data_IF_621208241023
#
_entry.id   IF_621208241023
#
_cell.length_a   1.000
_cell.length_b   1.000
_cell.length_c   1.000
_cell.angle_alpha   90.00
_cell.angle_beta   90.00
_cell.angle_gamma   90.00
#
_symmetry.space_group_name_H-M   'P 1'
#
loop_
_entity.id
_entity.type
_entity.pdbx_description
1 polymer ?
#
# COMPACT_ATOMS: atom_id res chain seq x y z
N UNK A 1 -20.93 90.36 52.13
CA UNK A 1 -21.38 90.47 53.01
C UNK A 1 -21.84 88.99 53.65
N UNK A 2 -20.61 88.78 53.83
CA UNK A 2 -20.23 88.10 55.82
C UNK A 2 -20.97 86.89 56.03
N UNK A 3 -19.86 85.74 55.62
CA UNK A 3 -19.73 84.49 56.29
C UNK A 3 -18.86 84.61 57.75
N UNK A 4 -19.66 84.01 58.57
CA UNK A 4 -18.57 83.96 59.77
C UNK A 4 -18.62 82.28 60.03
N UNK A 5 -17.64 82.04 60.23
CA UNK A 5 -17.64 80.87 60.98
C UNK A 5 -18.33 79.10 60.94
N UNK A 6 -17.47 78.16 59.88
CA UNK A 6 -17.70 77.10 61.11
C UNK A 6 -16.78 76.00 60.20
N UNK A 7 -16.31 75.34 60.77
CA UNK A 7 -15.02 74.06 60.65
C UNK A 7 -15.51 72.92 59.37
N UNK A 8 -15.42 73.41 58.62
CA UNK A 8 -15.45 71.87 57.69
C UNK A 8 -14.43 70.76 58.24
N UNK A 9 -14.66 69.92 58.52
CA UNK A 9 -14.10 68.53 59.40
C UNK A 9 -14.17 67.73 57.24
N UNK A 10 -13.31 67.67 56.71
CA UNK A 10 -12.93 66.60 56.01
C UNK A 10 -13.19 64.71 56.13
N UNK A 11 -14.03 64.45 55.85
CA UNK A 11 -14.23 63.12 56.42
C UNK A 11 -13.80 62.79 54.97
N UNK A 12 -12.49 62.00 55.15
CA UNK A 12 -11.87 61.24 54.14
C UNK A 12 -12.90 59.85 53.99
N UNK A 13 -13.16 59.51 53.21
CA UNK A 13 -14.08 58.43 52.43
C UNK A 13 -13.17 57.62 51.79
N UNK A 14 -12.54 56.88 52.33
CA UNK A 14 -11.60 55.68 51.38
C UNK A 14 -12.95 54.74 51.24
N UNK A 15 -12.54 55.19 49.81
CA UNK A 15 -13.35 53.85 48.88
C UNK A 15 -12.23 52.54 48.81
N UNK A 16 -12.89 51.30 48.88
CA UNK A 16 -11.76 50.23 48.64
C UNK A 16 -12.03 49.98 47.20
N UNK A 17 -10.89 50.13 46.80
CA UNK A 17 -10.84 49.72 45.00
C UNK A 17 -11.34 48.27 45.22
N UNK A 18 -11.98 47.70 44.89
CA UNK A 18 -12.10 46.05 44.51
C UNK A 18 -11.39 45.94 42.97
N UNK A 19 -10.47 45.68 43.05
CA UNK A 19 -9.61 44.86 41.82
C UNK A 19 -10.53 43.64 41.86
N UNK A 20 -11.22 43.62 40.82
CA UNK A 20 -11.42 42.04 40.19
C UNK A 20 -10.68 42.02 39.48
N UNK A 21 -9.99 40.62 39.69
CA UNK A 21 -8.92 39.90 38.87
C UNK A 21 -9.76 38.73 37.69
N UNK A 22 -10.27 39.25 36.90
CA UNK A 22 -10.80 38.35 35.55
C UNK A 22 -9.73 37.44 35.31
N UNK A 23 -9.78 35.88 35.98
CA UNK A 23 -9.00 35.08 35.51
C UNK A 23 -9.52 34.81 34.05
N UNK A 24 -9.21 34.97 33.24
CA UNK A 24 -9.15 34.33 31.68
C UNK A 24 -8.45 33.14 31.51
N UNK A 25 -9.42 31.97 32.03
CA UNK A 25 -9.52 30.78 31.93
C UNK A 25 -8.89 30.22 30.06
N UNK A 26 -7.87 30.45 29.66
CA UNK A 26 -7.44 30.04 28.32
C UNK A 26 -7.70 28.47 28.06
N UNK A 27 -8.46 28.41 27.35
CA UNK A 27 -9.04 27.02 27.01
C UNK A 27 -8.04 26.54 26.21
N UNK A 28 -7.03 26.07 26.41
CA UNK A 28 -5.92 25.51 25.19
C UNK A 28 -6.69 25.01 24.58
N UNK A 29 -6.62 25.16 23.09
CA UNK A 29 -7.67 24.63 21.76
C UNK A 29 -6.72 23.15 22.24
N UNK A 30 -7.58 22.03 22.30
CA UNK A 30 -7.50 20.94 21.95
C UNK A 30 -6.65 20.27 20.68
N UNK A 31 -5.53 20.04 21.00
CA UNK A 31 -5.02 19.81 19.38
C UNK A 31 -5.92 18.71 18.80
N UNK A 32 -6.46 19.10 17.81
CA UNK A 32 -7.33 18.25 16.88
C UNK A 32 -6.47 17.13 16.26
N UNK A 33 -6.22 15.51 16.94
CA UNK A 33 -5.27 14.81 16.00
C UNK A 33 -5.79 15.08 14.75
N UNK A 34 -5.16 15.09 13.63
CA UNK A 34 -5.67 15.19 12.39
C UNK A 34 -5.60 13.02 12.29
N UNK A 35 -6.91 12.92 11.53
CA UNK A 35 -7.14 11.60 10.95
C UNK A 35 -5.78 10.96 10.55
N UNK A 36 -5.43 9.78 10.89
CA UNK A 36 -4.61 9.47 9.46
C UNK A 36 -4.73 8.02 9.37
N UNK A 37 -3.72 7.27 8.24
CA UNK A 37 -4.42 5.97 7.58
C UNK A 37 -2.75 5.37 6.57
N UNK A 38 -2.42 4.39 7.47
CA UNK A 38 -1.64 3.50 7.24
C UNK A 38 -1.61 2.47 6.71
N UNK A 39 -0.25 1.95 6.07
CA UNK A 39 -0.38 0.62 5.61
C UNK A 39 0.05 -0.28 6.51
N UNK A 40 0.28 -1.59 6.83
CA UNK A 40 1.09 -2.70 7.73
C UNK A 40 1.26 -3.79 7.12
N UNK A 41 2.54 -4.35 6.65
CA UNK A 41 3.72 -3.45 6.04
C UNK A 41 3.34 -2.64 5.03
N UNK A 42 4.03 -1.05 5.41
CA UNK A 42 4.36 -0.48 4.14
C UNK A 42 5.28 -1.03 3.29
N UNK A 43 4.36 -0.90 2.21
CA UNK A 43 5.52 -1.24 0.67
C UNK A 43 5.10 -0.51 -0.16
N UNK A 44 5.92 -0.18 -1.50
CA UNK A 44 5.56 0.67 -2.69
C UNK A 44 4.73 0.02 -3.43
N UNK A 45 4.50 -1.32 -3.35
CA UNK A 45 3.52 -2.59 -4.37
C UNK A 45 3.21 -3.39 -3.40
N UNK A 46 1.94 -3.62 -3.30
CA UNK A 46 1.27 -5.33 -3.15
C UNK A 46 0.99 -5.86 -4.12
N UNK A 47 1.02 -7.43 -3.91
CA UNK A 47 0.22 -8.14 -5.02
C UNK A 47 -0.85 -8.39 -4.93
N UNK A 48 -2.06 -8.60 -5.69
CA UNK A 48 -2.59 -9.21 -6.08
C UNK A 48 -3.12 -10.49 -5.11
N UNK A 49 -4.46 -10.12 -4.02
CA UNK A 49 -4.43 -11.42 -3.14
C UNK A 49 -3.91 -11.59 -1.72
N UNK A 50 -2.92 -10.10 -1.55
CA UNK A 50 -1.89 -10.55 -0.30
C UNK A 50 -3.14 -9.42 0.32
N UNK A 51 -2.98 -10.04 1.61
CA UNK A 51 -4.18 -9.00 3.12
C UNK A 51 -2.93 -7.86 3.55
N UNK A 52 -3.77 -7.10 3.15
CA UNK A 52 -2.50 -5.74 4.11
C UNK A 52 -3.41 -5.32 5.46
N UNK A 53 -2.89 -5.07 6.02
CA UNK A 53 -3.47 -4.27 7.33
C UNK A 53 -3.64 -2.72 7.28
N UNK A 54 -5.03 -2.13 7.25
CA UNK A 54 -5.00 -0.66 7.26
C UNK A 54 -4.78 -0.39 8.78
N UNK A 55 -4.20 0.59 8.78
CA UNK A 55 -4.34 0.83 10.47
C UNK A 55 -4.40 2.19 10.83
N UNK A 56 -5.41 2.87 11.50
CA UNK A 56 -6.14 4.12 11.39
C UNK A 56 -5.89 4.92 12.74
N UNK A 57 -6.16 6.01 12.90
CA UNK A 57 -5.81 7.02 14.31
C UNK A 57 -6.32 8.06 14.02
N UNK A 58 -6.95 8.68 15.05
CA UNK A 58 -7.23 10.16 15.31
C UNK A 58 -8.75 10.18 14.96
N UNK A 59 -9.92 8.99 15.08
CA UNK A 59 -11.12 8.68 15.04
C UNK A 59 -11.94 8.86 16.42
N UNK A 60 -13.33 8.80 16.14
CA UNK A 60 -13.78 9.23 17.02
C UNK A 60 -13.45 7.67 18.36
N UNK A 61 -13.57 7.82 19.38
CA UNK A 61 -13.36 6.68 20.39
C UNK A 61 -14.66 5.89 20.57
N UNK A 62 -13.94 4.41 20.60
CA UNK A 62 -15.69 3.43 20.33
C UNK A 62 -16.82 3.85 19.62
N UNK A 63 -16.21 4.36 18.13
CA UNK A 63 -17.06 4.50 17.15
C UNK A 63 -16.69 3.48 16.56
N UNK A 64 -17.61 4.04 14.56
CA UNK A 64 -17.20 2.98 13.76
C UNK A 64 -16.80 4.01 12.83
N UNK A 65 -15.66 3.29 11.98
CA UNK A 65 -14.68 3.88 10.93
C UNK A 65 -15.58 3.23 9.50
N UNK A 66 -15.84 4.14 8.54
CA UNK A 66 -16.45 3.59 7.06
C UNK A 66 -14.90 3.23 6.27
N UNK A 67 -14.57 2.61 5.58
CA UNK A 67 -13.47 2.52 4.42
C UNK A 67 -13.93 1.96 3.59
N UNK A 68 -13.42 2.72 2.58
CA UNK A 68 -13.91 2.99 0.93
C UNK A 68 -12.49 2.91 0.08
N UNK A 69 -12.71 2.53 -1.34
CA UNK A 69 -11.80 1.89 -2.41
C UNK A 69 -12.44 2.33 -3.46
N UNK A 70 -11.42 3.84 -3.84
CA UNK A 70 -11.92 4.40 -5.08
C UNK A 70 -13.38 4.93 -5.09
N UNK A 71 -13.95 5.38 -3.74
CA UNK A 71 -15.35 5.99 -3.58
C UNK A 71 -16.19 4.73 -3.15
N UNK A 72 -16.40 3.47 -3.66
CA UNK A 72 -16.69 2.73 -3.12
C UNK A 72 -16.72 1.68 -1.62
N UNK A 73 -17.98 1.70 -1.26
CA UNK A 73 -17.69 1.63 0.27
C UNK A 73 -17.35 0.18 0.48
N UNK A 74 -16.35 -0.78 1.39
CA UNK A 74 -15.81 -1.51 1.70
C UNK A 74 -16.34 -2.17 2.80
N UNK A 75 -16.10 -1.30 3.75
CA UNK A 75 -16.78 -2.12 4.90
C UNK A 75 -16.63 -1.04 6.03
N UNK A 76 -17.34 -1.12 7.22
CA UNK A 76 -16.96 -0.84 8.62
C UNK A 76 -16.25 -1.29 9.68
N UNK A 77 -15.56 -0.84 10.38
CA UNK A 77 -14.42 -0.93 11.08
C UNK A 77 -15.03 -0.37 12.20
N UNK A 78 -15.00 -0.80 13.87
CA UNK A 78 -14.72 -0.34 15.24
C UNK A 78 -13.44 0.27 15.63
N UNK A 79 -13.87 1.39 15.95
CA UNK A 79 -12.59 2.01 16.48
C UNK A 79 -12.49 2.02 17.87
N UNK A 80 -11.28 1.25 18.55
CA UNK A 80 -10.85 1.29 19.77
C UNK A 80 -11.10 2.90 20.93
N UNK A 81 -10.74 1.97 21.93
CA UNK A 81 -11.42 3.33 23.28
C UNK A 81 -9.94 4.61 23.13
N UNK A 82 -9.00 4.68 22.29
CA UNK A 82 -7.83 5.19 21.67
C UNK A 82 -8.37 6.26 20.68
N UNK A 83 -9.62 5.62 19.87
CA UNK A 83 -10.09 6.08 18.56
C UNK A 83 -8.87 5.56 17.20
N UNK A 84 -8.35 4.44 17.63
CA UNK A 84 -7.71 3.58 16.69
C UNK A 84 -7.99 2.42 16.01
N UNK A 85 -7.71 2.13 14.82
CA UNK A 85 -8.29 0.53 14.00
C UNK A 85 -6.95 0.14 13.19
N UNK A 86 -7.31 -1.40 13.58
CA UNK A 86 -6.48 -2.13 12.31
C UNK A 86 -7.29 -3.05 12.07
N UNK A 87 -7.46 -3.15 10.48
CA UNK A 87 -8.19 -3.75 9.71
C UNK A 87 -7.36 -4.65 8.44
N UNK A 88 -7.29 -5.60 8.25
CA UNK A 88 -6.93 -6.53 7.42
C UNK A 88 -7.79 -6.59 5.99
N UNK A 89 -7.46 -6.25 4.99
CA UNK A 89 -8.60 -6.32 3.91
C UNK A 89 -7.35 -6.97 2.79
N UNK A 90 -8.14 -7.65 1.88
CA UNK A 90 -7.26 -8.51 0.98
C UNK A 90 -7.60 -7.78 -0.30
N UNK A 91 -6.55 -7.19 -0.83
CA UNK A 91 -6.42 -6.60 -2.15
C UNK A 91 -6.29 -7.33 -3.58
N UNK A 92 -7.39 -6.58 -4.56
CA UNK A 92 -7.60 -7.52 -5.57
C UNK A 92 -7.14 -6.94 -7.03
N UNK A 93 -6.95 -7.60 -7.45
CA UNK A 93 -6.52 -6.75 -9.29
C UNK A 93 -5.86 -7.80 -9.81
N UNK A 94 -7.46 -8.07 -11.06
CA UNK A 94 -7.71 -8.78 -12.05
C UNK A 94 -6.05 -8.80 -13.08
N UNK A 95 -5.64 -7.33 -13.43
CA UNK A 95 -4.67 -7.49 -14.05
C UNK A 95 -3.80 -6.00 -14.42
N UNK A 96 -2.74 -6.02 -14.70
CA UNK A 96 -2.13 -5.17 -14.86
C UNK A 96 -1.61 -4.46 -13.03
N UNK A 97 -1.52 -3.41 -13.57
CA UNK A 97 -0.93 -2.47 -11.62
C UNK A 97 -1.88 -1.29 -12.01
N UNK A 98 -2.35 -1.23 -10.62
CA UNK A 98 -2.85 0.18 -10.01
C UNK A 98 -2.93 0.71 -9.20
N UNK A 99 -3.17 1.99 -8.85
CA UNK A 99 -3.08 2.73 -7.86
C UNK A 99 -4.80 2.67 -7.57
N UNK A 100 -4.84 2.50 -5.92
CA UNK A 100 -6.23 2.18 -5.39
C UNK A 100 -5.89 3.82 -4.62
N UNK A 101 -7.14 4.56 -3.98
CA UNK A 101 -7.39 5.12 -3.01
C UNK A 101 -8.18 4.52 -1.85
N UNK A 102 -7.43 4.49 -1.38
CA UNK A 102 -8.47 4.18 0.52
C UNK A 102 -8.82 5.14 1.04
N UNK A 103 -9.71 5.56 1.67
CA UNK A 103 -10.22 6.44 2.70
C UNK A 103 -11.56 5.92 3.78
N UNK A 104 -10.29 6.11 4.94
CA UNK A 104 -11.35 5.99 6.21
C UNK A 104 -12.47 6.95 6.49
N UNK A 105 -13.71 7.14 7.40
CA UNK A 105 -14.07 8.34 7.54
C UNK A 105 -15.13 7.74 8.70
N UNK A 106 -15.21 8.85 9.43
CA UNK A 106 -15.66 8.59 10.54
C UNK A 106 -17.12 8.39 10.92
N UNK A 107 -17.70 7.34 11.23
CA UNK A 107 -19.58 7.33 11.07
C UNK A 107 -20.49 8.27 11.68
N UNK A 108 -19.29 8.85 13.27
CA UNK A 108 -20.13 9.77 13.98
C UNK A 108 -19.46 11.11 13.64
N UNK A 109 -18.53 11.24 12.67
CA UNK A 109 -17.90 13.16 12.16
C UNK A 109 -17.46 12.31 11.08
N UNK A 110 -17.98 12.43 9.94
CA UNK A 110 -18.13 12.39 8.36
C UNK A 110 -16.53 13.62 7.67
N UNK A 111 -16.90 14.64 8.48
CA UNK A 111 -15.63 15.51 8.32
C UNK A 111 -14.24 15.04 8.70
N UNK A 112 -14.28 14.05 9.47
CA UNK A 112 -13.04 13.66 9.78
C UNK A 112 -12.74 12.10 9.19
N UNK A 113 -11.81 12.16 8.23
CA UNK A 113 -11.31 11.31 7.20
C UNK A 113 -9.94 11.45 6.87
N UNK A 114 -9.04 10.44 6.36
CA UNK A 114 -7.80 9.81 6.34
C UNK A 114 -7.78 9.10 4.86
N UNK A 115 -6.98 9.26 4.05
CA UNK A 115 -6.84 8.65 2.98
C UNK A 115 -5.51 8.38 2.60
N UNK A 116 -5.17 7.06 1.98
CA UNK A 116 -3.77 6.40 1.62
C UNK A 116 -4.30 5.77 0.13
N UNK A 117 -2.90 6.41 -0.38
CA UNK A 117 -2.50 5.49 -2.35
C UNK A 117 -1.74 4.30 -1.78
N UNK A 118 -2.50 3.08 -2.42
CA UNK A 118 -2.08 2.18 -2.34
C UNK A 118 -1.44 1.42 -3.83
N UNK A 119 -0.85 0.88 -4.53
CA UNK A 119 -0.47 0.29 -5.61
C UNK A 119 -0.39 -1.32 -5.07
N UNK A 120 -1.36 -1.94 -6.41
CA UNK A 120 -2.12 -3.20 -6.45
C UNK A 120 -1.71 -3.82 -7.98
N UNK A 121 -0.54 -4.78 -7.46
CA UNK A 121 -0.41 -5.79 -9.04
C UNK A 121 -0.92 -6.53 -9.21
N UNK A 122 -1.38 -7.54 -9.77
CA UNK A 122 -0.96 -8.41 -10.79
C UNK A 122 -0.58 -9.46 -10.89
N UNK A 123 0.23 -10.38 -10.55
CA UNK A 123 1.49 -11.47 -10.46
C UNK A 123 1.29 -11.53 -12.43
N UNK A 124 1.86 -11.54 -12.73
CA UNK A 124 2.12 -11.60 -14.59
C UNK A 124 3.39 -12.10 -14.98
N UNK A 125 3.38 -13.18 -15.86
CA UNK A 125 4.25 -13.26 -17.02
C UNK A 125 3.82 -13.27 -18.29
N UNK A 126 4.23 -11.67 -19.06
CA UNK A 126 3.33 -12.40 -20.74
C UNK A 126 4.87 -13.02 -21.42
N UNK A 127 5.09 -14.79 -21.86
CA UNK A 127 6.20 -14.51 -22.54
C UNK A 127 5.65 -14.97 -24.68
N UNK A 128 6.19 -14.01 -25.13
CA UNK A 128 6.09 -14.10 -26.79
C UNK A 128 7.34 -14.36 -27.41
N UNK A 129 6.81 -15.24 -28.78
CA UNK A 129 5.86 -16.36 -28.80
C UNK A 129 6.10 -16.95 -27.75
N UNK A 130 5.11 -18.05 -28.35
CA UNK A 130 4.97 -19.61 -27.01
C UNK A 130 5.34 -20.69 -27.61
N UNK A 131 5.67 -20.67 -28.92
CA UNK A 131 6.69 -21.98 -29.55
C UNK A 131 7.71 -20.74 -30.89
N UNK A 132 8.48 -21.84 -31.41
CA UNK A 132 9.72 -21.46 -32.09
C UNK A 132 10.90 -22.34 -32.06
N UNK A 133 11.80 -21.74 -32.68
CA UNK A 133 13.15 -22.92 -32.74
C UNK A 133 14.14 -22.40 -31.38
N UNK A 134 14.91 -23.67 -31.13
CA UNK A 134 15.94 -23.08 -30.06
C UNK A 134 16.77 -22.45 -30.19
N UNK A 135 16.66 -21.21 -30.82
CA UNK A 135 17.56 -20.65 -31.40
C UNK A 135 16.99 -19.36 -31.10
N UNK A 136 15.49 -19.40 -31.03
CA UNK A 136 14.70 -18.06 -30.80
C UNK A 136 14.66 -17.43 -29.26
N UNK A 137 14.49 -15.78 -29.39
CA UNK A 137 14.77 -15.19 -28.65
C UNK A 137 13.45 -14.68 -27.82
N UNK A 138 12.89 -15.00 -27.00
CA UNK A 138 11.72 -14.90 -26.41
C UNK A 138 11.18 -13.58 -25.98
N UNK A 139 10.25 -12.62 -26.31
CA UNK A 139 10.01 -11.09 -25.22
C UNK A 139 9.03 -11.77 -23.99
N UNK A 140 10.06 -11.33 -22.66
CA UNK A 140 9.61 -11.46 -21.27
C UNK A 140 9.26 -10.30 -21.21
N UNK A 141 7.91 -9.86 -20.80
CA UNK A 141 6.96 -9.00 -19.98
C UNK A 141 7.52 -10.00 -18.26
N UNK A 142 7.44 -9.14 -17.23
CA UNK A 142 7.18 -9.92 -16.04
C UNK A 142 6.83 -8.23 -14.86
N UNK A 143 5.72 -8.20 -14.09
CA UNK A 143 5.36 -7.82 -13.08
C UNK A 143 4.91 -8.20 -12.18
N UNK A 144 4.54 -7.77 -11.25
CA UNK A 144 4.29 -8.00 -9.38
C UNK A 144 4.95 -8.80 -8.82
N UNK A 145 6.18 -9.06 -8.94
CA UNK A 145 6.92 -10.11 -8.33
C UNK A 145 7.25 -9.26 -7.02
N UNK A 146 6.41 -8.89 -5.84
CA UNK A 146 7.11 -8.22 -4.72
C UNK A 146 7.97 -8.42 -3.55
N UNK A 147 8.51 -10.00 -3.77
CA UNK A 147 9.27 -10.11 -3.22
C UNK A 147 10.67 -10.37 -4.07
N UNK A 148 11.86 -10.05 -3.95
CA UNK A 148 13.14 -10.35 -4.89
C UNK A 148 13.13 -9.54 -5.88
N UNK A 149 14.40 -8.77 -6.53
CA UNK A 149 14.76 -8.08 -7.24
C UNK A 149 15.45 -8.60 -8.80
N UNK A 150 15.89 -10.10 -8.59
CA UNK A 150 16.02 -10.74 -9.96
C UNK A 150 14.98 -11.78 -10.37
N UNK A 151 14.58 -11.34 -12.00
CA UNK A 151 13.34 -12.66 -12.03
C UNK A 151 14.39 -13.55 -12.47
N UNK A 152 14.45 -15.32 -12.28
CA UNK A 152 14.78 -15.82 -12.78
C UNK A 152 13.76 -16.74 -13.69
N UNK A 153 14.46 -17.53 -14.69
CA UNK A 153 13.38 -18.40 -15.55
C UNK A 153 14.16 -20.04 -15.15
N UNK A 154 13.59 -21.05 -14.82
CA UNK A 154 13.72 -22.78 -14.66
C UNK A 154 12.79 -23.60 -16.01
N UNK A 155 14.01 -23.97 -16.93
CA UNK A 155 14.01 -24.84 -17.82
C UNK A 155 13.59 -25.93 -17.23
N UNK A 156 12.24 -26.70 -17.33
CA UNK A 156 12.29 -28.14 -17.11
C UNK A 156 12.02 -28.83 -18.13
N UNK A 157 12.55 -29.77 -18.19
CA UNK A 157 12.62 -30.94 -19.31
C UNK A 157 12.95 -32.64 -18.73
N UNK A 158 12.01 -33.29 -18.76
CA UNK A 158 12.45 -34.62 -17.76
C UNK A 158 13.05 -34.12 -16.69
N UNK A 159 14.27 -34.94 -16.38
CA UNK A 159 14.98 -34.87 -15.15
C UNK A 159 16.16 -33.52 -15.38
N UNK A 160 15.81 -32.92 -16.20
CA UNK A 160 17.14 -31.85 -16.48
C UNK A 160 16.63 -30.24 -16.11
N UNK A 161 17.25 -29.84 -15.16
CA UNK A 161 16.94 -28.23 -15.00
C UNK A 161 17.62 -28.02 -15.38
N UNK A 162 17.40 -26.39 -15.45
CA UNK A 162 18.31 -25.20 -16.45
C UNK A 162 18.05 -23.80 -15.87
N UNK A 163 18.81 -23.25 -15.03
CA UNK A 163 18.51 -21.85 -13.97
C UNK A 163 19.43 -20.79 -15.10
N UNK A 164 18.29 -19.88 -15.58
CA UNK A 164 18.66 -18.52 -15.96
C UNK A 164 18.63 -17.35 -15.11
N UNK A 165 19.15 -16.43 -15.24
CA UNK A 165 19.07 -15.19 -14.70
C UNK A 165 18.78 -14.33 -15.60
N UNK A 166 17.22 -13.65 -15.54
CA UNK A 166 16.53 -13.19 -16.64
C UNK A 166 17.15 -11.45 -16.77
N UNK A 167 17.07 -11.28 -15.68
CA UNK A 167 17.60 -9.63 -15.50
C UNK A 167 16.54 -9.25 -13.90
N UNK A 168 17.37 -7.95 -14.03
CA UNK A 168 16.69 -7.18 -12.51
C UNK A 168 15.06 -6.69 -12.68
N UNK A 169 14.60 -7.26 -11.59
CA UNK A 169 12.72 -6.01 -12.16
C UNK A 169 13.25 -4.95 -11.46
N UNK A 170 12.46 -3.71 -12.04
CA UNK A 170 13.07 -2.91 -11.47
C UNK A 170 11.07 -1.67 -11.18
N UNK A 171 11.62 -0.44 -10.42
CA UNK A 171 10.71 0.27 -9.83
C UNK A 171 9.28 -0.36 -9.35
N UNK A 172 8.58 0.25 -8.56
CA UNK A 172 7.60 -0.29 -6.95
C UNK A 172 6.99 -1.66 -7.17
N UNK A 173 6.15 -2.14 -8.48
CA UNK A 173 6.04 -3.07 -8.33
C UNK A 173 6.57 -4.29 -9.11
N UNK A 174 8.12 -3.88 -9.18
CA UNK A 174 8.73 -5.06 -9.43
C UNK A 174 8.54 -5.21 -11.41
N UNK A 175 8.74 -4.85 -11.91
CA UNK A 175 8.86 -4.94 -14.15
C UNK A 175 9.68 -5.08 -14.13
N UNK A 176 9.96 -6.16 -15.05
CA UNK A 176 10.51 -6.46 -15.94
C UNK A 176 10.11 -6.57 -17.47
N UNK A 177 11.10 -6.25 -18.69
CA UNK A 177 10.97 -6.47 -19.82
C UNK A 177 12.07 -6.78 -20.62
N UNK A 178 12.38 -7.72 -21.14
CA UNK A 178 13.55 -8.52 -21.47
C UNK A 178 13.41 -9.53 -23.00
N UNK A 179 14.18 -9.52 -23.56
CA UNK A 179 14.48 -10.65 -24.59
C UNK A 179 15.45 -11.71 -24.66
N UNK A 180 15.24 -12.81 -24.48
CA UNK A 180 16.30 -14.25 -24.00
C UNK A 180 16.26 -14.90 -24.22
N UNK A 181 17.19 -16.34 -25.18
CA UNK A 181 16.77 -17.30 -24.96
C UNK A 181 16.83 -18.40 -24.17
N UNK A 182 15.49 -18.77 -23.94
CA UNK A 182 15.11 -19.83 -22.60
C UNK A 182 15.84 -21.03 -22.84
N UNK A 183 16.11 -21.41 -24.47
CA UNK A 183 16.28 -23.19 -24.47
C UNK A 183 17.52 -23.52 -24.82
N UNK A 184 18.14 -24.30 -24.68
CA UNK A 184 19.39 -24.51 -24.47
C UNK A 184 19.61 -24.98 -26.40
N UNK A 185 20.41 -24.82 -26.64
CA UNK A 185 21.13 -25.23 -28.02
C UNK A 185 20.91 -26.41 -28.39
N UNK A 186 20.85 -27.91 -27.62
CA UNK A 186 20.69 -29.04 -27.89
C UNK A 186 19.06 -29.37 -27.28
N UNK A 187 18.23 -28.73 -27.03
CA UNK A 187 16.91 -28.46 -26.79
C UNK A 187 16.31 -29.14 -28.03
N UNK A 188 16.01 -30.79 -27.24
CA UNK A 188 15.04 -31.61 -28.02
C UNK A 188 13.49 -30.90 -28.73
N UNK A 189 12.84 -31.21 -29.57
CA UNK A 189 11.57 -31.08 -30.07
C UNK A 189 10.67 -31.63 -28.85
N UNK A 190 9.36 -30.96 -29.17
CA UNK A 190 8.35 -30.80 -27.87
C UNK A 190 8.47 -30.03 -27.03
N UNK A 191 7.49 -30.32 -25.83
CA UNK A 191 7.31 -29.20 -24.99
C UNK A 191 8.40 -28.97 -23.74
N UNK A 192 8.27 -27.78 -23.28
CA UNK A 192 9.33 -27.36 -22.70
C UNK A 192 8.57 -26.43 -21.35
N UNK A 193 8.65 -26.82 -20.09
CA UNK A 193 8.13 -26.28 -19.06
C UNK A 193 8.80 -25.22 -17.89
N UNK A 194 8.40 -24.11 -18.70
CA UNK A 194 9.36 -22.73 -18.06
C UNK A 194 8.63 -22.42 -16.53
N UNK A 195 9.46 -22.64 -15.60
CA UNK A 195 8.77 -21.56 -14.43
C UNK A 195 9.34 -19.96 -14.53
N UNK A 196 8.71 -18.87 -14.08
CA UNK A 196 9.47 -17.82 -13.61
C UNK A 196 9.39 -17.71 -12.66
N UNK A 197 10.27 -17.24 -11.36
CA UNK A 197 9.99 -17.01 -10.06
C UNK A 197 11.20 -16.01 -9.31
N UNK A 198 11.46 -15.52 -8.66
CA UNK A 198 12.61 -14.66 -7.84
C UNK A 198 13.61 -15.62 -6.98
N UNK A 199 13.45 -17.17 -7.18
CA UNK A 199 14.60 -17.23 -7.08
C UNK A 199 15.85 -18.34 -7.89
N UNK A 200 16.93 -18.23 -7.29
CA UNK A 200 17.61 -19.19 -7.69
C UNK A 200 17.74 -20.39 -8.11
N UNK A 201 17.12 -20.87 -7.40
CA UNK A 201 16.83 -22.66 -6.82
C UNK A 201 15.48 -22.95 -7.43
N UNK A 202 15.05 -23.95 -8.56
CA UNK A 202 13.63 -23.86 -8.72
C UNK A 202 13.37 -24.92 -7.56
N UNK A 203 12.03 -24.64 -7.23
CA UNK A 203 11.16 -24.80 -6.00
C UNK A 203 10.07 -25.17 -7.03
N UNK A 204 9.16 -26.32 -6.66
CA UNK A 204 7.83 -26.21 -7.47
C UNK A 204 6.57 -26.08 -7.22
N UNK A 205 6.60 -25.54 -5.52
CA UNK A 205 5.75 -25.41 -4.25
C UNK A 205 5.87 -23.90 -4.32
N UNK A 206 6.14 -22.78 -4.80
CA UNK A 206 5.92 -21.49 -4.23
C UNK A 206 4.50 -20.83 -4.93
N UNK A 207 4.13 -19.97 -3.77
CA UNK A 207 2.91 -19.50 -4.50
C UNK A 207 3.27 -18.10 -5.56
N UNK A 208 4.41 -17.57 -5.65
CA UNK A 208 5.06 -16.76 -6.68
C UNK A 208 5.39 -17.36 -7.57
N UNK A 209 5.20 -18.21 -8.44
CA UNK A 209 5.21 -19.00 -9.57
C UNK A 209 4.30 -18.60 -10.90
N UNK A 210 4.74 -18.50 -12.26
CA UNK A 210 4.26 -18.47 -13.14
C UNK A 210 4.45 -19.93 -14.45
N UNK A 211 4.33 -20.44 -14.78
CA UNK A 211 4.28 -21.70 -15.51
C UNK A 211 4.05 -21.53 -16.65
N UNK A 212 4.39 -21.67 -17.91
CA UNK A 212 4.45 -21.56 -19.24
C UNK A 212 5.02 -23.47 -19.90
N UNK A 213 4.63 -23.49 -21.42
CA UNK A 213 4.93 -24.52 -22.01
C UNK A 213 5.57 -23.96 -23.56
N UNK A 214 6.79 -24.44 -23.92
CA UNK A 214 7.21 -23.30 -25.01
C UNK A 214 7.32 -24.62 -25.84
N UNK A 215 6.54 -25.32 -26.88
CA UNK A 215 6.44 -26.05 -27.84
C UNK A 215 8.13 -25.72 -28.83
N UNK A 216 8.80 -26.19 -29.13
CA UNK A 216 10.23 -26.60 -29.95
C UNK A 216 9.70 -27.22 -31.09
N UNK A 217 9.45 -26.67 -32.26
CA UNK A 217 9.50 -27.48 -33.44
C UNK A 217 10.80 -27.12 -34.29
N UNK A 218 10.90 -28.37 -35.42
CA UNK A 218 11.48 -28.57 -35.79
C UNK A 218 11.89 -27.22 -37.44
N UNK A 219 12.59 -26.62 -37.57
CA UNK A 219 13.05 -25.63 -38.40
C UNK A 219 12.79 -25.93 -39.71
N UNK A 220 11.30 -25.73 -40.66
CA UNK A 220 11.67 -25.77 -41.95
C UNK A 220 12.84 -25.38 -42.29
N UNK A 221 13.97 -26.02 -43.42
CA UNK A 221 14.30 -25.79 -44.14
C UNK A 221 13.82 -24.55 -45.67
#
# INVERSE_FOLDING_TARGET
>A
MECVGAECTLSRMTRPLAVAVAIATFAAPSAAHAASLVTNPAKSCYRSGETVHFVGGGFTRSSTANLSRDGVFVGSILTDASGQFDAGLRLLQDSGSQERTYMASDASNPATTASIQVTVSALAVRLSPNTGRVSRRFRIRARGFTTGRTLWAHVVHRRSKRHLKIGHLSGSCHTLQARWRLLPANARLGRHRIQFDTYRRYRPDRKVQRHFTIRVEQGGR
#
